data_IF_373890145534
#
_entry.id   IF_373890145534
#
_cell.length_a   1.000
_cell.length_b   1.000
_cell.length_c   1.000
_cell.angle_alpha   90.00
_cell.angle_beta   90.00
_cell.angle_gamma   90.00
#
_symmetry.space_group_name_H-M   'P 1'
#
loop_
_entity.id
_entity.type
_entity.pdbx_description
1 polymer ?
#
# COMPACT_ATOMS: atom_id res chain seq x y z
N UNK A 1 -40.34 -12.90 8.41
CA UNK A 1 -40.57 -12.39 10.09
C UNK A 1 -39.45 -13.94 10.15
N UNK A 2 -38.66 -14.14 11.06
CA UNK A 2 -38.22 -12.90 11.74
C UNK A 2 -36.93 -12.18 11.86
N UNK A 3 -36.84 -11.33 12.38
CA UNK A 3 -36.24 -10.26 12.72
C UNK A 3 -34.85 -10.81 13.55
N UNK A 4 -34.11 -10.84 13.28
CA UNK A 4 -32.79 -11.09 14.33
C UNK A 4 -31.69 -9.89 13.87
N UNK A 5 -31.58 -8.63 14.58
CA UNK A 5 -31.31 -7.37 14.52
C UNK A 5 -29.56 -7.77 14.33
N UNK A 6 -29.20 -8.46 13.28
CA UNK A 6 -27.92 -8.98 13.23
C UNK A 6 -26.46 -6.95 13.07
N UNK A 7 -26.24 -7.21 14.50
CA UNK A 7 -25.21 -5.70 14.80
C UNK A 7 -23.84 -6.13 13.55
N UNK A 8 -23.67 -5.15 13.49
CA UNK A 8 -22.89 -4.56 12.28
C UNK A 8 -21.26 -5.24 12.54
N UNK A 9 -20.83 -6.62 11.58
CA UNK A 9 -18.89 -6.87 11.97
C UNK A 9 -18.29 -5.93 12.31
N UNK A 10 -18.39 -4.81 11.50
CA UNK A 10 -17.53 -3.83 10.89
C UNK A 10 -17.39 -3.00 12.23
N UNK A 11 -17.99 -3.05 13.59
CA UNK A 11 -17.83 -2.11 14.50
C UNK A 11 -17.20 -2.29 15.60
N UNK A 12 -16.31 -3.45 15.40
CA UNK A 12 -15.31 -3.40 16.89
C UNK A 12 -14.04 -4.73 16.69
N UNK A 13 -13.27 -3.88 15.68
CA UNK A 13 -11.97 -4.12 16.33
C UNK A 13 -11.21 -2.77 15.22
N UNK A 14 -10.92 -1.32 16.09
CA UNK A 14 -10.25 -0.62 15.52
C UNK A 14 -8.71 -1.37 15.13
N UNK A 15 -7.82 -1.58 14.15
CA UNK A 15 -6.70 -2.69 13.94
C UNK A 15 -5.63 -1.75 14.27
N UNK A 16 -5.16 -1.83 15.96
CA UNK A 16 -4.58 -1.10 16.94
C UNK A 16 -2.87 -1.12 16.19
N UNK A 17 -3.26 0.03 15.38
CA UNK A 17 -1.84 0.29 14.99
C UNK A 17 -0.64 0.46 15.89
N UNK A 18 -1.43 1.09 16.81
CA UNK A 18 -0.64 1.42 18.38
C UNK A 18 -0.03 -0.08 18.73
N UNK A 19 -0.09 -1.30 18.64
CA UNK A 19 0.21 -2.57 18.41
C UNK A 19 1.53 -2.86 18.05
N UNK A 20 1.53 -2.16 16.68
CA UNK A 20 2.87 -2.61 15.94
C UNK A 20 3.91 -1.22 15.39
N UNK A 21 4.75 -1.80 15.33
CA UNK A 21 6.05 -0.70 15.35
C UNK A 21 6.60 -1.25 13.80
N UNK A 22 6.63 -0.02 13.08
CA UNK A 22 7.13 0.13 12.05
C UNK A 22 8.45 -0.04 11.87
N UNK A 23 9.15 -0.77 11.25
CA UNK A 23 10.90 -1.44 11.30
C UNK A 23 11.53 -0.68 10.26
N UNK A 24 10.90 -0.76 8.94
CA UNK A 24 11.71 0.00 7.93
C UNK A 24 10.65 0.14 6.38
N UNK A 25 11.23 1.21 5.92
CA UNK A 25 10.52 1.08 4.43
C UNK A 25 11.36 0.33 3.62
N UNK A 26 11.04 0.33 2.58
CA UNK A 26 11.92 0.24 1.13
C UNK A 26 11.02 0.55 0.19
N UNK A 27 11.88 0.86 -0.49
CA UNK A 27 11.88 1.53 -2.03
C UNK A 27 11.68 0.64 -2.99
N UNK A 28 11.00 0.36 -3.63
CA UNK A 28 10.96 -0.79 -5.15
C UNK A 28 11.54 -0.12 -6.24
N UNK A 29 12.51 -0.57 -6.27
CA UNK A 29 13.12 0.02 -7.68
C UNK A 29 12.76 -1.25 -9.38
N UNK A 30 11.70 -1.59 -9.45
CA UNK A 30 11.13 -2.22 -10.52
C UNK A 30 11.29 -1.56 -11.72
N UNK A 31 12.33 -0.84 -12.43
CA UNK A 31 12.34 0.10 -13.72
C UNK A 31 11.81 -0.72 -14.63
N UNK A 32 11.59 -2.42 -14.99
CA UNK A 32 10.73 -2.78 -16.16
C UNK A 32 9.45 -2.68 -15.98
N UNK A 33 8.79 -3.31 -14.58
CA UNK A 33 7.53 -2.91 -14.48
C UNK A 33 6.86 -1.65 -14.24
N UNK A 34 7.97 -0.45 -13.37
CA UNK A 34 7.72 0.45 -13.48
C UNK A 34 7.60 1.22 -15.03
N UNK A 35 7.99 1.25 -16.09
CA UNK A 35 8.01 1.28 -17.51
C UNK A 35 6.19 0.45 -17.97
N UNK A 36 6.60 -0.59 -17.79
CA UNK A 36 5.13 -0.95 -18.05
C UNK A 36 4.24 -0.56 -17.53
N UNK A 37 3.71 -0.44 -16.18
CA UNK A 37 2.88 0.53 -15.65
C UNK A 37 2.25 1.89 -16.09
N UNK A 38 4.01 2.42 -16.80
CA UNK A 38 3.26 3.60 -17.20
C UNK A 38 3.11 3.51 -18.49
N UNK A 39 3.81 3.06 -19.36
CA UNK A 39 2.41 2.46 -20.49
C UNK A 39 1.56 2.17 -20.69
N UNK A 40 0.58 1.35 -19.87
CA UNK A 40 -0.60 1.33 -19.23
C UNK A 40 -1.61 2.48 -18.91
N UNK A 41 -0.18 3.23 -17.93
CA UNK A 41 -1.51 4.91 -17.80
C UNK A 41 -1.77 5.59 -18.66
N UNK A 42 -0.47 5.54 -19.94
CA UNK A 42 -0.43 5.96 -21.08
C UNK A 42 -1.75 6.03 -21.92
N UNK A 43 -2.19 4.65 -21.93
CA UNK A 43 -2.89 3.91 -22.73
C UNK A 43 -4.15 4.52 -22.06
N UNK A 44 -4.61 4.71 -20.38
CA UNK A 44 -5.76 5.00 -19.81
C UNK A 44 -5.96 6.61 -19.51
N UNK A 45 -4.86 7.34 -20.08
CA UNK A 45 -4.76 8.81 -20.28
C UNK A 45 -5.95 8.92 -20.96
N UNK A 46 -6.38 8.21 -22.00
CA UNK A 46 -7.49 8.33 -22.98
C UNK A 46 -9.10 8.62 -22.54
N UNK A 47 -9.26 7.44 -21.06
CA UNK A 47 -10.21 7.81 -20.40
C UNK A 47 -10.61 8.83 -19.79
N UNK A 48 -11.93 9.00 -19.81
CA UNK A 48 -12.87 10.29 -19.20
C UNK A 48 -12.31 10.34 -17.53
N UNK A 49 -11.64 9.10 -17.05
CA UNK A 49 -10.78 9.91 -15.42
C UNK A 49 -10.14 8.26 -15.86
N UNK A 50 -8.75 8.96 -15.24
CA UNK A 50 -7.48 7.88 -15.13
C UNK A 50 -8.04 7.00 -13.92
N UNK A 51 -8.41 8.07 -12.78
CA UNK A 51 -8.40 7.47 -11.39
C UNK A 51 -7.22 7.16 -10.97
N UNK A 52 -5.88 7.45 -11.01
CA UNK A 52 -4.55 6.80 -10.26
C UNK A 52 -5.12 7.16 -8.87
N UNK A 53 -4.81 6.40 -8.10
CA UNK A 53 -4.31 6.44 -6.41
C UNK A 53 -3.21 5.42 -5.73
N UNK A 54 -3.29 6.02 -4.95
CA UNK A 54 -2.36 5.19 -3.54
C UNK A 54 -2.92 4.48 -3.09
N UNK A 55 -2.94 3.25 -2.76
CA UNK A 55 -3.48 2.43 -2.00
C UNK A 55 -2.67 0.58 -1.42
N UNK A 56 -3.25 0.74 -0.44
CA UNK A 56 -2.80 -0.20 0.36
C UNK A 56 -2.87 -1.90 -0.02
N UNK A 57 -1.91 -2.86 0.11
CA UNK A 57 -2.13 -4.06 -0.20
C UNK A 57 -1.71 -4.90 1.02
N UNK A 58 -2.30 -5.74 1.74
CA UNK A 58 -1.73 -6.62 2.58
C UNK A 58 -1.05 -8.25 2.31
N UNK A 59 0.05 -8.37 2.28
CA UNK A 59 0.43 -9.69 2.26
C UNK A 59 1.43 -10.45 3.01
N UNK A 60 1.33 -11.29 2.78
CA UNK A 60 2.53 -12.62 3.36
C UNK A 60 3.94 -12.31 3.11
N UNK A 61 5.08 -12.55 4.04
CA UNK A 61 6.42 -11.92 3.59
C UNK A 61 6.77 -13.55 2.67
N UNK A 62 6.35 -14.35 1.87
CA UNK A 62 6.29 -14.94 1.47
C UNK A 62 5.74 -14.94 0.08
N UNK A 63 5.00 -13.83 -0.29
CA UNK A 63 4.24 -13.16 -0.97
C UNK A 63 4.97 -12.15 -2.08
N UNK A 64 5.42 -11.37 -1.01
CA UNK A 64 6.21 -10.18 -1.48
C UNK A 64 7.35 -10.50 -2.16
N UNK A 65 8.33 -11.30 -2.49
CA UNK A 65 9.40 -11.85 -3.67
C UNK A 65 8.99 -12.13 -5.25
N UNK A 66 7.46 -12.86 -4.74
CA UNK A 66 6.73 -13.08 -6.14
C UNK A 66 6.03 -12.05 -6.46
N UNK A 67 5.73 -10.99 -5.77
CA UNK A 67 4.96 -9.78 -6.59
C UNK A 67 6.31 -9.44 -6.83
N UNK A 68 7.30 -8.61 -6.13
CA UNK A 68 8.15 -7.93 -6.87
C UNK A 68 8.52 -8.57 -8.31
N UNK A 69 8.71 -9.89 -8.40
CA UNK A 69 9.29 -10.69 -9.34
C UNK A 69 8.47 -10.85 -10.97
N UNK A 70 7.22 -10.49 -10.21
CA UNK A 70 6.00 -11.34 -11.02
C UNK A 70 5.15 -10.23 -11.56
N UNK A 71 5.04 -9.14 -10.38
CA UNK A 71 3.73 -8.11 -9.93
C UNK A 71 2.40 -9.06 -9.35
N UNK A 72 1.53 -8.48 -9.37
CA UNK A 72 0.33 -9.16 -8.86
C UNK A 72 -0.18 -10.05 -9.59
N UNK A 73 -0.49 -11.55 -8.97
CA UNK A 73 -0.66 -12.67 -9.82
C UNK A 73 -2.38 -12.67 -9.48
N UNK A 74 -3.39 -12.87 -9.79
CA UNK A 74 -4.43 -13.03 -9.90
C UNK A 74 -4.95 -14.19 -9.21
N UNK A 75 -4.55 -15.28 -9.49
CA UNK A 75 -4.84 -16.57 -9.50
C UNK A 75 -4.46 -17.12 -7.79
N UNK A 76 -3.90 -15.69 -7.46
CA UNK A 76 -3.87 -16.25 -5.88
C UNK A 76 -5.42 -15.71 -4.70
N UNK A 77 -6.17 -15.26 -5.57
CA UNK A 77 -6.93 -14.71 -4.90
C UNK A 77 -8.31 -15.28 -5.47
N UNK A 78 -8.72 -16.49 -4.83
CA UNK A 78 -9.91 -17.03 -5.64
C UNK A 78 -11.25 -16.71 -4.83
N UNK A 79 -11.63 -16.07 -3.96
CA UNK A 79 -12.46 -15.52 -2.92
C UNK A 79 -12.72 -14.54 -2.59
N UNK A 80 -13.17 -13.80 -2.70
CA UNK A 80 -13.24 -12.06 -2.76
C UNK A 80 -14.73 -11.76 -2.61
N UNK A 81 -15.28 -10.65 -1.66
CA UNK A 81 -16.92 -10.48 -1.82
C UNK A 81 -17.30 -9.33 -3.23
N UNK A 82 -16.33 -9.00 -3.67
CA UNK A 82 -16.32 -7.93 -4.40
C UNK A 82 -15.54 -8.61 -6.05
N UNK A 83 -14.97 -9.96 -6.15
CA UNK A 83 -15.19 -10.39 -7.53
C UNK A 83 -13.93 -10.73 -7.27
N UNK A 84 -13.13 -11.91 -8.64
CA UNK A 84 -12.22 -12.00 -8.17
C UNK A 84 -11.05 -11.25 -9.07
N UNK A 85 -9.90 -11.32 -7.91
CA UNK A 85 -8.92 -10.34 -8.84
C UNK A 85 -7.69 -9.93 -7.38
N UNK A 86 -6.85 -8.82 -7.64
CA UNK A 86 -6.26 -8.30 -6.65
C UNK A 86 -6.60 -7.09 -5.79
N UNK A 87 -6.83 -7.46 -4.61
CA UNK A 87 -7.52 -6.70 -3.57
C UNK A 87 -6.93 -5.23 -2.89
N UNK A 88 -7.28 -3.83 -3.02
CA UNK A 88 -6.37 -2.93 -2.37
C UNK A 88 -7.18 -2.03 -1.96
N UNK A 89 -6.70 -1.75 -0.73
CA UNK A 89 -7.79 -0.65 0.52
C UNK A 89 -7.29 0.66 -0.10
N UNK A 90 -8.59 1.45 0.63
CA UNK A 90 -7.80 2.98 0.80
C UNK A 90 -7.11 3.17 2.06
N UNK A 91 -7.05 2.33 3.44
CA UNK A 91 -6.65 2.41 4.46
C UNK A 91 -5.43 1.84 4.66
N UNK A 92 -4.41 2.32 5.36
CA UNK A 92 -3.53 1.34 5.54
C UNK A 92 -4.27 -0.04 6.64
N UNK A 93 -4.61 0.75 7.89
CA UNK A 93 -5.55 -0.09 8.50
C UNK A 93 -6.31 -1.61 8.66
N UNK A 94 -7.07 -1.27 7.30
CA UNK A 94 -7.43 -2.44 6.47
C UNK A 94 -6.63 -3.68 6.31
N UNK A 95 -5.82 -3.22 5.34
CA UNK A 95 -4.64 -4.03 4.89
C UNK A 95 -3.82 -4.68 5.78
N UNK A 96 -3.03 -4.01 6.52
CA UNK A 96 -2.35 -4.05 8.54
C UNK A 96 -3.07 -5.38 9.15
N UNK A 97 -4.82 -5.55 8.83
CA UNK A 97 -4.99 -6.32 9.72
C UNK A 97 -4.55 -7.78 9.74
N UNK A 98 -4.67 -9.21 10.40
CA UNK A 98 -3.98 -10.28 10.53
C UNK A 98 -4.81 -10.79 9.33
N UNK A 99 -5.64 -10.58 8.94
CA UNK A 99 -6.48 -11.47 8.09
C UNK A 99 -5.95 -11.29 6.59
N UNK A 100 -5.15 -10.10 6.42
CA UNK A 100 -4.66 -9.81 4.63
C UNK A 100 -2.87 -9.47 5.40
N UNK A 101 -2.38 -8.95 5.97
CA UNK A 101 -1.13 -9.07 6.55
C UNK A 101 -0.87 -10.04 7.48
N UNK A 102 -0.46 -11.25 7.06
CA UNK A 102 -0.26 -12.07 8.13
C UNK A 102 1.30 -11.43 8.82
N UNK A 103 1.43 -11.96 10.14
CA UNK A 103 2.04 -11.51 11.64
C UNK A 103 3.16 -13.05 11.36
N UNK A 104 4.05 -12.82 11.23
CA UNK A 104 5.01 -14.03 11.07
C UNK A 104 5.40 -14.79 12.71
N UNK A 105 4.43 -16.19 12.93
CA UNK A 105 4.47 -16.39 14.41
C UNK A 105 5.98 -15.81 15.31
N UNK A 106 6.90 -16.59 14.60
CA UNK A 106 8.49 -16.82 15.25
C UNK A 106 8.79 -15.33 15.21
N UNK A 107 9.25 -14.32 14.23
CA UNK A 107 9.62 -13.32 13.99
C UNK A 107 9.01 -11.68 14.64
N UNK A 108 7.81 -12.30 14.86
CA UNK A 108 6.97 -11.02 14.31
C UNK A 108 5.96 -10.26 13.77
N UNK A 109 6.75 -10.73 12.84
CA UNK A 109 7.00 -9.54 11.10
C UNK A 109 5.72 -9.79 10.49
N UNK A 110 5.34 -8.49 10.22
CA UNK A 110 4.57 -8.57 8.77
C UNK A 110 4.78 -7.33 8.12
N UNK A 111 3.95 -7.32 7.03
CA UNK A 111 4.25 -6.44 5.65
C UNK A 111 3.23 -6.07 5.03
N UNK A 112 3.13 -4.91 4.80
CA UNK A 112 2.06 -4.13 3.80
C UNK A 112 2.89 -3.57 2.12
N UNK A 113 2.47 -3.52 1.14
CA UNK A 113 2.38 -2.92 0.34
C UNK A 113 1.59 -1.54 -0.02
N UNK A 114 2.32 -0.29 -0.05
CA UNK A 114 1.93 1.14 -0.79
C UNK A 114 1.98 1.15 -2.29
N UNK A 115 1.12 1.37 -2.84
CA UNK A 115 1.05 0.96 -4.61
C UNK A 115 0.21 1.67 -5.57
N UNK A 116 1.35 2.47 -6.56
CA UNK A 116 -0.10 2.96 -7.48
C UNK A 116 -0.70 2.14 -8.16
N UNK A 117 -2.28 2.24 -8.19
CA UNK A 117 -3.06 1.89 -8.83
C UNK A 117 -3.78 2.68 -9.74
N UNK A 118 -4.14 2.32 -10.74
CA UNK A 118 -5.06 3.23 -12.05
C UNK A 118 -6.32 1.82 -12.19
N UNK A 119 -7.16 2.94 -11.80
CA UNK A 119 -8.62 2.57 -11.62
C UNK A 119 -9.50 2.99 -12.93
N UNK A 120 -9.02 3.72 -13.26
CA UNK A 120 -10.01 4.02 -14.51
C UNK A 120 -11.13 4.40 -14.32
N UNK A 121 -12.82 3.90 -14.90
CA UNK A 121 -13.76 3.78 -14.96
C UNK A 121 -13.78 2.41 -13.76
N UNK A 122 -14.53 2.59 -12.44
CA UNK A 122 -15.05 1.48 -11.72
C UNK A 122 -16.49 1.36 -11.49
N UNK A 123 -16.58 -0.27 -11.70
CA UNK A 123 -18.26 -0.76 -11.35
C UNK A 123 -18.09 -0.92 -9.90
N UNK A 124 -19.06 -1.01 -9.57
CA UNK A 124 -19.83 -2.31 -8.11
C UNK A 124 -19.20 -3.20 -8.16
N UNK A 125 -18.31 -4.51 -7.58
CA UNK A 125 -17.57 -5.52 -7.15
C UNK A 125 -18.95 -6.55 -6.65
N UNK A 126 -18.77 -7.86 -6.69
CA UNK A 126 -19.56 -8.29 -6.03
C UNK A 126 -19.25 -9.99 -6.17
N UNK A 127 -19.36 -10.96 -5.17
CA UNK A 127 -18.92 -11.99 -5.03
C UNK A 127 -19.22 -13.08 -6.45
N UNK A 128 -18.18 -14.28 -6.72
CA UNK A 128 -18.63 -14.55 -7.99
C UNK A 128 -18.26 -13.42 -9.54
N UNK A 129 -18.07 -12.47 -9.54
CA UNK A 129 -17.79 -11.57 -10.28
C UNK A 129 -16.64 -11.64 -10.88
N UNK A 130 -15.75 -12.67 -12.02
CA UNK A 130 -14.70 -12.43 -13.10
C UNK A 130 -13.92 -11.40 -13.55
N UNK A 131 -15.15 -10.42 -14.35
CA UNK A 131 -14.43 -9.39 -14.54
C UNK A 131 -15.18 -8.30 -14.27
N UNK A 132 -14.93 -7.33 -14.57
CA UNK A 132 -16.04 -5.78 -14.04
C UNK A 132 -17.09 -5.67 -15.16
N UNK A 133 -18.20 -5.26 -14.66
CA UNK A 133 -19.43 -4.85 -15.99
C UNK A 133 -18.63 -4.24 -17.40
N UNK A 134 -19.69 -5.01 -18.03
CA UNK A 134 -19.31 -3.17 -19.16
C UNK A 134 -20.26 -2.24 -19.06
N UNK A 135 -19.51 -1.03 -19.87
CA UNK A 135 -19.85 0.52 -19.69
C UNK A 135 -21.34 0.44 -20.37
N UNK A 136 -21.94 1.18 -19.97
CA UNK A 136 -22.92 1.63 -20.38
C UNK A 136 -22.69 2.09 -22.23
N UNK A 137 -23.80 1.70 -23.10
CA UNK A 137 -23.84 2.02 -24.91
C UNK A 137 -22.23 1.60 -25.07
N UNK A 138 -21.26 0.94 -24.64
CA UNK A 138 -20.05 0.36 -25.18
C UNK A 138 -19.86 -1.19 -24.40
N UNK A 139 -18.92 -1.77 -25.82
CA UNK A 139 -18.43 -3.24 -25.61
C UNK A 139 -17.18 -2.85 -24.72
N UNK A 140 -16.96 -1.78 -24.01
CA UNK A 140 -15.56 -1.69 -22.93
C UNK A 140 -15.74 -2.14 -21.93
N UNK A 141 -15.37 -3.23 -21.03
CA UNK A 141 -15.24 -3.15 -19.89
C UNK A 141 -14.85 -2.14 -19.03
N UNK A 142 -15.59 -1.93 -17.65
CA UNK A 142 -14.89 -1.36 -16.80
C UNK A 142 -13.69 -1.74 -16.39
N UNK A 143 -12.72 -0.86 -16.13
CA UNK A 143 -11.29 -0.68 -15.41
C UNK A 143 -10.60 -1.66 -13.96
N UNK A 144 -11.74 -1.46 -13.25
CA UNK A 144 -11.54 -2.08 -11.74
C UNK A 144 -13.19 -2.31 -11.19
N UNK A 145 -13.52 -2.71 -10.44
CA UNK A 145 -14.44 -2.86 -9.39
C UNK A 145 -13.94 -2.75 -8.14
N UNK A 146 -15.06 -1.98 -7.19
CA UNK A 146 -15.64 -1.70 -5.89
C UNK A 146 -16.06 -2.05 -4.84
N UNK A 147 -16.06 -1.57 -4.43
CA UNK A 147 -17.18 -2.04 -2.37
C UNK A 147 -18.60 -1.83 -3.00
N UNK A 148 -18.15 0.05 -3.57
CA UNK A 148 -19.08 0.99 -3.85
C UNK A 148 -18.67 2.02 -4.57
N UNK A 149 -19.97 2.73 -5.08
CA UNK A 149 -19.74 4.07 -5.84
C UNK A 149 -20.60 4.99 -4.69
N UNK A 150 -20.46 6.47 -5.17
CA UNK A 150 -19.59 6.76 -5.80
C UNK A 150 -17.93 6.29 -5.62
N UNK A 151 -16.74 6.72 -6.25
CA UNK A 151 -15.28 6.07 -6.05
C UNK A 151 -14.67 6.49 -4.59
N UNK A 152 -15.07 7.76 -5.03
CA UNK A 152 -13.66 8.69 -3.26
C UNK A 152 -14.97 8.05 -2.28
N UNK A 153 -16.11 7.03 -2.00
CA UNK A 153 -16.36 6.75 -1.08
C UNK A 153 -16.45 5.32 -0.44
N UNK A 154 -15.67 4.67 -1.68
CA UNK A 154 -14.83 3.16 -1.94
C UNK A 154 -13.88 3.24 -0.79
N UNK A 155 -13.79 2.21 -0.20
CA UNK A 155 -12.92 1.39 0.88
C UNK A 155 -11.91 0.33 0.10
N UNK A 156 -12.42 0.08 -1.10
CA UNK A 156 -11.76 -1.16 -1.32
C UNK A 156 -11.76 -1.13 -2.82
N UNK A 157 -10.65 -1.67 -3.37
CA UNK A 157 -10.39 -1.83 -5.06
C UNK A 157 -10.14 -2.75 -5.68
N UNK A 158 -10.49 -3.59 -6.50
CA UNK A 158 -10.31 -4.97 -7.06
C UNK A 158 -9.83 -4.78 -8.57
N UNK A 159 -8.99 -5.38 -9.13
CA UNK A 159 -8.16 -5.34 -10.20
C UNK A 159 -8.52 -6.70 -10.66
N UNK A 160 -8.50 -7.42 -11.99
CA UNK A 160 -9.12 -8.57 -12.44
C UNK A 160 -8.91 -8.90 -13.61
N UNK A 161 -9.52 -9.91 -13.87
CA UNK A 161 -8.40 -10.79 -15.52
C UNK A 161 -8.19 -8.91 -16.53
N UNK A 162 -7.66 -9.01 -16.64
CA UNK A 162 -6.96 -8.46 -18.29
C UNK A 162 -6.48 -6.69 -17.27
N UNK A 163 -6.69 -6.73 -16.15
CA UNK A 163 -6.15 -5.68 -15.45
C UNK A 163 -4.19 -5.34 -15.43
N UNK A 164 -3.87 -6.44 -16.10
CA UNK A 164 -2.45 -6.16 -16.34
C UNK A 164 -1.93 -4.78 -16.29
N UNK A 165 -0.91 -5.06 -15.37
CA UNK A 165 0.32 -3.52 -15.50
C UNK A 165 -0.62 -2.54 -14.79
N UNK A 166 -1.55 -2.38 -13.75
CA UNK A 166 -2.74 -1.13 -13.50
C UNK A 166 -1.95 -1.32 -12.15
N UNK A 167 -1.25 -2.05 -11.44
CA UNK A 167 -1.04 -1.72 -10.36
C UNK A 167 0.79 -1.64 -9.84
N UNK A 168 1.51 -0.68 -9.41
CA UNK A 168 3.08 -0.96 -9.11
C UNK A 168 3.12 -0.95 -7.78
N UNK A 169 3.61 -1.92 -6.88
CA UNK A 169 4.10 -1.40 -5.28
C UNK A 169 5.38 -0.60 -5.74
N UNK A 170 5.00 0.80 -4.99
CA UNK A 170 6.14 1.54 -4.89
C UNK A 170 7.04 1.30 -3.59
N UNK A 171 6.46 0.51 -2.49
CA UNK A 171 7.34 1.31 -1.11
C UNK A 171 6.99 -0.42 -0.81
N UNK A 172 7.84 -1.30 0.39
CA UNK A 172 7.25 -2.51 1.08
C UNK A 172 7.41 -1.85 2.46
N UNK A 173 6.48 -1.81 3.39
CA UNK A 173 6.31 -1.66 4.90
C UNK A 173 6.61 -2.64 5.44
N UNK A 174 7.84 -2.61 6.42
CA UNK A 174 7.98 -3.88 7.54
C UNK A 174 7.49 -3.36 8.73
N UNK A 175 6.78 -4.04 9.34
CA UNK A 175 6.25 -4.15 10.90
C UNK A 175 6.38 -5.41 11.90
N UNK A 176 6.72 -4.75 12.95
CA UNK A 176 6.85 -5.51 14.25
C UNK A 176 6.12 -5.53 15.02
N UNK A 177 5.78 -6.57 15.95
CA UNK A 177 5.02 -6.72 17.07
C UNK A 177 5.77 -5.45 17.99
N UNK A 178 4.78 -4.77 18.59
CA UNK A 178 5.94 -3.83 20.05
C UNK A 178 5.33 -5.25 21.08
N UNK A 179 6.75 -5.27 21.72
CA UNK A 179 7.10 -5.98 22.66
C UNK A 179 5.97 -5.56 23.71
N UNK A 180 5.08 -6.33 24.18
CA UNK A 180 4.19 -6.01 25.38
C UNK A 180 5.04 -6.10 26.51
N UNK A 181 5.72 -4.88 27.17
CA UNK A 181 6.40 -4.95 28.00
C UNK A 181 5.76 -5.84 29.48
N UNK A 182 6.02 -6.93 29.93
CA UNK A 182 5.64 -6.67 31.16
C UNK A 182 5.06 -5.54 32.17
N UNK A 183 4.00 -5.47 32.89
CA UNK A 183 4.22 -4.51 33.74
C UNK A 183 4.63 -4.16 34.82
N UNK A 184 5.34 -2.82 34.60
CA UNK A 184 5.98 -2.16 35.38
C UNK A 184 6.30 -0.95 35.15
N UNK A 185 4.91 -0.17 36.03
CA UNK A 185 4.80 1.24 36.54
C UNK A 185 5.80 1.91 36.19
N UNK A 186 6.14 3.20 35.84
CA UNK A 186 7.08 4.19 36.00
C UNK A 186 6.27 5.32 34.54
N UNK A 187 6.17 6.24 34.42
CA UNK A 187 5.79 7.51 33.60
C UNK A 187 7.05 8.33 33.02
N UNK A 188 6.91 8.35 31.97
CA UNK A 188 8.16 8.71 31.08
C UNK A 188 7.94 8.86 29.77
N UNK A 189 6.81 9.87 28.79
CA UNK A 189 6.84 10.03 27.76
C UNK A 189 7.92 10.14 26.93
N UNK A 190 8.81 9.29 26.61
CA UNK A 190 9.57 9.48 25.29
C UNK A 190 9.68 8.69 23.93
N UNK A 191 8.55 9.33 22.75
CA UNK A 191 8.54 8.90 21.48
C UNK A 191 9.54 8.20 21.44
N UNK A 192 9.87 6.72 21.03
CA UNK A 192 10.93 6.26 20.38
C UNK A 192 11.08 7.52 18.99
N UNK A 193 12.63 7.37 18.59
CA UNK A 193 12.69 7.90 17.67
C UNK A 193 12.45 7.35 16.36
N UNK A 194 11.56 8.08 15.58
CA UNK A 194 11.00 7.54 14.15
C UNK A 194 12.21 7.16 13.46
N UNK A 195 12.14 5.25 12.86
CA UNK A 195 13.21 4.75 12.14
C UNK A 195 13.68 5.67 11.06
N UNK A 196 14.60 5.84 11.44
CA UNK A 196 15.52 6.66 10.61
C UNK A 196 15.76 5.50 9.11
N UNK A 197 15.48 5.96 7.71
CA UNK A 197 15.73 5.03 6.47
C UNK A 197 16.92 4.44 7.24
N UNK A 198 17.13 3.30 7.32
CA UNK A 198 18.51 2.45 8.14
C UNK A 198 19.26 2.05 6.40
N UNK A 199 20.38 2.78 6.18
CA UNK A 199 21.09 2.76 5.59
C UNK A 199 22.21 1.71 5.81
N UNK A 200 21.64 -0.04 5.39
CA UNK A 200 22.26 -1.06 5.66
C UNK A 200 21.24 -2.21 5.19
N UNK A 201 22.33 -2.84 4.57
CA UNK A 201 22.47 -4.17 4.18
C UNK A 201 20.86 -4.56 3.13
N UNK A 202 21.18 -4.87 1.49
CA UNK A 202 19.99 -5.15 0.88
C UNK A 202 19.24 -6.86 1.67
N UNK A 203 17.74 -5.89 1.53
CA UNK A 203 17.00 -7.38 1.59
C UNK A 203 17.10 -8.37 1.32
N UNK A 204 17.90 -9.26 2.01
CA UNK A 204 17.99 -10.35 1.69
C UNK A 204 17.46 -11.84 2.51
N UNK A 205 16.12 -12.21 1.29
CA UNK A 205 15.33 -12.95 1.66
C UNK A 205 16.17 -14.39 1.52
N UNK A 206 16.63 -14.74 2.41
CA UNK A 206 17.21 -16.14 2.46
C UNK A 206 16.16 -17.11 1.84
N UNK A 207 16.54 -17.96 0.65
CA UNK A 207 15.77 -19.15 -0.28
C UNK A 207 17.16 -20.13 -0.73
N UNK A 208 17.56 -20.95 -0.31
CA UNK A 208 18.42 -21.42 -1.04
C UNK A 208 17.75 -22.10 -2.24
N UNK A 209 18.89 -21.64 -3.53
CA UNK A 209 18.63 -22.44 -4.53
C UNK A 209 17.87 -21.57 -5.77
N UNK A 210 17.81 -20.77 -6.49
CA UNK A 210 17.43 -20.52 -7.65
C UNK A 210 18.45 -18.87 -8.18
N UNK A 211 19.20 -19.02 -8.81
CA UNK A 211 19.65 -17.71 -9.09
C UNK A 211 19.18 -17.36 -10.19
N UNK A 212 18.61 -16.43 -10.26
CA UNK A 212 17.72 -15.16 -11.26
C UNK A 212 18.28 -14.33 -11.32
N UNK A 213 19.31 -13.06 -12.23
CA UNK A 213 20.07 -12.17 -12.71
C UNK A 213 19.10 -10.81 -12.36
N UNK A 214 18.04 -11.13 -11.82
CA UNK A 214 17.67 -9.06 -11.79
C UNK A 214 16.41 -8.94 -10.71
N UNK A 215 17.11 -9.52 -9.57
CA UNK A 215 16.51 -9.08 -8.18
C UNK A 215 17.67 -8.03 -7.86
N UNK A 216 17.07 -6.45 -8.51
CA UNK A 216 18.23 -5.74 -8.16
C UNK A 216 18.08 -4.91 -7.08
N UNK A 217 18.93 -5.38 -5.91
CA UNK A 217 19.00 -5.10 -4.55
C UNK A 217 18.36 -3.81 -4.37
N UNK A 218 17.52 -4.00 -3.24
CA UNK A 218 16.74 -2.75 -1.97
C UNK A 218 18.00 -1.99 -1.62
N UNK A 219 18.40 -1.11 -2.19
CA UNK A 219 19.53 -0.24 -1.82
C UNK A 219 19.23 1.06 -1.16
N UNK A 220 19.70 1.80 -0.74
CA UNK A 220 19.74 3.21 0.05
C UNK A 220 19.71 4.66 -1.03
N UNK A 221 18.75 4.74 -1.02
CA UNK A 221 19.14 6.41 -1.55
C UNK A 221 19.77 7.05 -0.60
N UNK A 222 21.00 7.10 -0.67
CA UNK A 222 21.80 8.57 -0.20
C UNK A 222 21.71 9.26 -1.30
N UNK A 223 20.92 10.39 -1.05
CA UNK A 223 21.26 11.17 -1.75
C UNK A 223 22.66 12.07 -1.06
N UNK A 224 23.34 11.94 -1.50
CA UNK A 224 25.00 12.69 -1.21
C UNK A 224 25.00 14.18 -1.64
N UNK A 225 25.07 14.98 -0.66
CA UNK A 225 25.27 15.96 -0.67
C UNK A 225 26.42 16.55 -1.21
N UNK A 226 25.98 17.45 -2.53
CA UNK A 226 27.38 18.00 -3.13
C UNK A 226 26.41 18.60 -4.44
N UNK A 227 25.74 19.84 -4.47
CA UNK A 227 24.98 20.69 -5.14
C UNK A 227 24.56 21.73 -4.52
N UNK A 228 25.53 23.22 -5.26
CA UNK A 228 24.85 24.27 -4.55
C UNK A 228 23.23 24.73 -4.87
N UNK A 229 22.37 24.80 -4.27
CA UNK A 229 21.02 26.13 -4.12
C UNK A 229 20.17 25.86 -5.25
N UNK A 230 19.70 24.70 -5.65
CA UNK A 230 18.40 25.05 -6.02
C UNK A 230 16.96 24.32 -5.86
N UNK A 231 16.04 24.08 -4.60
CA UNK A 231 15.53 23.58 -3.94
C UNK A 231 14.54 22.57 -5.27
N UNK A 232 14.76 21.90 -5.37
CA UNK A 232 14.29 20.79 -6.36
C UNK A 232 12.74 19.94 -5.96
N UNK A 233 12.83 20.69 -4.25
CA UNK A 233 11.45 20.01 -3.52
C UNK A 233 10.43 20.76 -4.41
N UNK A 234 9.27 19.67 -4.55
CA UNK A 234 7.56 19.91 -4.97
C UNK A 234 7.18 20.87 -3.50
N UNK A 235 6.63 22.10 -3.82
CA UNK A 235 5.80 23.13 -3.31
C UNK A 235 5.55 22.03 -1.30
N UNK A 236 4.93 22.68 -0.74
CA UNK A 236 4.51 22.03 0.48
C UNK A 236 3.18 21.48 0.82
N UNK A 237 2.31 22.14 -0.10
CA UNK A 237 0.89 21.51 -0.45
C UNK A 237 1.00 20.70 -1.64
N UNK A 238 1.60 20.43 -2.09
CA UNK A 238 2.21 19.08 -3.18
C UNK A 238 2.51 18.25 -2.22
N UNK A 239 3.55 18.20 -1.36
CA UNK A 239 3.80 17.29 -0.71
C UNK A 239 2.71 16.17 0.43
N UNK A 240 2.02 18.11 0.65
CA UNK A 240 0.46 17.13 1.60
C UNK A 240 -0.43 16.56 0.69
N UNK A 241 -0.57 17.43 -0.30
CA UNK A 241 -1.18 16.63 -1.22
C UNK A 241 -1.54 14.84 -1.55
N UNK A 242 -0.28 14.71 -1.22
CA UNK A 242 0.64 13.44 -1.82
C UNK A 242 0.52 12.80 -0.90
N UNK A 243 0.71 12.83 0.83
CA UNK A 243 0.46 11.96 2.01
C UNK A 243 -1.19 12.00 1.98
N UNK A 244 -1.96 12.96 1.44
CA UNK A 244 -3.64 12.59 1.35
C UNK A 244 -3.65 11.92 0.96
N UNK A 245 -3.03 11.79 -0.25
CA UNK A 245 -3.72 10.69 -1.22
C UNK A 245 -3.40 8.97 -0.76
N UNK A 246 -2.16 8.99 -0.47
CA UNK A 246 -2.15 8.07 0.66
C UNK A 246 -3.17 7.59 1.96
N UNK A 247 -3.98 8.09 1.95
CA UNK A 247 -4.58 8.22 2.90
C UNK A 247 -4.61 8.85 3.99
N UNK A 248 -4.15 9.41 4.71
CA UNK A 248 -3.45 10.13 6.05
C UNK A 248 -4.39 11.47 6.06
N UNK A 249 -5.53 11.66 6.78
CA UNK A 249 -6.21 12.75 6.21
C UNK A 249 -6.16 13.66 7.20
N UNK A 250 -5.32 13.36 8.49
CA UNK A 250 -5.14 14.99 9.07
C UNK A 250 -4.13 15.83 8.79
N UNK A 251 -4.25 16.69 8.11
CA UNK A 251 -3.36 17.25 8.03
C UNK A 251 -2.04 18.24 9.12
N UNK A 252 -2.37 17.99 9.83
CA UNK A 252 -1.86 18.37 11.09
C UNK A 252 -0.63 17.42 11.24
N UNK A 253 -0.96 16.62 11.31
CA UNK A 253 -0.27 15.53 11.14
C UNK A 253 0.68 15.15 10.46
N UNK A 254 0.01 15.45 9.06
CA UNK A 254 1.22 15.74 8.24
C UNK A 254 1.77 16.42 7.57
N UNK A 255 1.75 17.62 8.32
CA UNK A 255 2.37 19.05 8.69
C UNK A 255 3.75 18.84 9.45
N UNK A 256 3.23 17.95 10.88
CA UNK A 256 4.47 17.78 11.65
C UNK A 256 5.48 16.70 11.08
N UNK A 257 5.05 15.92 10.52
CA UNK A 257 5.70 14.97 10.32
C UNK A 257 6.87 15.20 8.86
N UNK A 258 5.66 16.61 7.84
CA UNK A 258 6.97 17.10 6.57
C UNK A 258 7.85 17.57 7.65
N UNK A 259 7.83 18.59 8.83
CA UNK A 259 8.48 19.37 9.19
C UNK A 259 9.51 19.06 9.95
N UNK A 260 9.24 17.52 10.90
CA UNK A 260 10.38 16.53 11.27
C UNK A 260 10.80 15.57 10.29
N UNK A 261 10.87 15.40 9.43
CA UNK A 261 11.90 15.25 8.14
C UNK A 261 12.43 15.66 7.18
N UNK A 262 12.17 17.10 7.45
CA UNK A 262 12.97 18.07 6.37
C UNK A 262 12.18 18.22 5.12
N UNK A 263 10.84 17.83 5.34
CA UNK A 263 10.12 17.91 3.83
C UNK A 263 9.86 16.88 3.09
N UNK A 264 11.08 15.44 3.47
CA UNK A 264 11.21 14.44 2.83
C UNK A 264 9.94 13.44 2.75
N UNK A 265 9.28 13.03 1.95
CA UNK A 265 7.62 12.72 1.62
C UNK A 265 8.24 10.76 2.06
N UNK A 266 9.38 10.53 1.72
CA UNK A 266 9.40 8.83 2.12
C UNK A 266 9.27 8.93 4.18
N UNK A 267 10.27 9.83 4.68
CA UNK A 267 10.23 10.02 6.16
C UNK A 267 9.04 10.67 6.58
N UNK A 268 8.24 11.41 6.00
CA UNK A 268 7.10 11.92 6.53
C UNK A 268 6.09 11.19 6.86
N UNK A 269 5.73 9.85 5.59
CA UNK A 269 5.26 8.33 5.69
C UNK A 269 5.66 7.45 6.74
N UNK A 270 6.63 7.32 6.94
CA UNK A 270 7.61 6.75 8.04
C UNK A 270 6.86 6.84 9.23
N UNK A 271 6.97 8.66 9.66
CA UNK A 271 6.39 9.20 10.94
C UNK A 271 4.84 8.96 11.24
N UNK A 272 4.10 9.10 9.67
CA UNK A 272 2.34 8.99 9.82
C UNK A 272 1.96 7.82 10.20
N UNK A 273 2.83 6.19 9.67
CA UNK A 273 2.38 5.03 9.77
C UNK A 273 2.86 4.77 11.68
N UNK A 274 3.66 5.18 11.97
CA UNK A 274 3.41 4.96 13.18
C UNK A 274 2.64 5.30 14.45
#
# INVERSE_FOLDING_TARGET
MLCDSGTDPASRRRTDLASRRLSAIYCVENRGFFREYQARRTTMLSLPRLNERWLWHGTDEKSIPLILANGFLRDFNTRGAHGKGVYFARQAAYSLSPRYSKIDPDTGEHYLLLCRVLMGEACVGSSGMERPTQKPNSNAMHESMVDRLPVEQSQIVVLSAGSDKQAYPEFVLKFQKRDEGGGGGGGGGSRAPAPALAASSGFSLGTPGLARPDLIALQHGSRGGGGSGSSDAPPLDHRIAQLQAMGFADVEAIKQALEASNGDVEQALALLVE
#
